data_IF_612804860543
#
_entry.id   IF_612804860543
#
_cell.length_a   1.000
_cell.length_b   1.000
_cell.length_c   1.000
_cell.angle_alpha   90.00
_cell.angle_beta   90.00
_cell.angle_gamma   90.00
#
_symmetry.space_group_name_H-M   'P 1'
#
loop_
_entity.id
_entity.type
_entity.pdbx_description
1 polymer ?
#
# COMPACT_ATOMS: atom_id res chain seq x y z
N UNK A 1 19.45 0.60 -39.75
CA UNK A 1 19.72 0.92 -38.61
C UNK A 1 19.38 -0.14 -37.39
N UNK A 2 19.76 -0.69 -36.99
CA UNK A 2 19.43 -1.68 -36.01
C UNK A 2 18.99 -1.20 -34.53
N UNK A 3 17.99 -1.17 -33.71
CA UNK A 3 17.65 -0.40 -32.50
C UNK A 3 18.14 -1.95 -31.74
N UNK A 4 19.08 -1.35 -31.14
CA UNK A 4 20.36 -1.95 -29.97
C UNK A 4 18.88 -2.58 -28.90
N UNK A 5 18.35 -3.57 -28.90
CA UNK A 5 17.38 -3.83 -27.78
C UNK A 5 18.24 -3.31 -26.61
N UNK A 6 17.45 -2.31 -26.03
CA UNK A 6 17.74 -1.60 -24.09
C UNK A 6 17.81 -2.60 -23.09
N UNK A 7 19.03 -3.01 -22.41
CA UNK A 7 19.39 -4.11 -21.47
C UNK A 7 18.13 -3.79 -20.92
N UNK A 8 16.86 -4.83 -20.81
CA UNK A 8 16.49 -4.09 -19.10
C UNK A 8 16.94 -4.26 -18.10
N UNK A 9 17.03 -2.97 -17.41
CA UNK A 9 17.40 -2.74 -16.09
C UNK A 9 17.63 -3.83 -15.49
N UNK A 10 18.53 -4.02 -14.69
CA UNK A 10 18.15 -5.13 -13.27
C UNK A 10 17.51 -5.19 -12.56
N UNK A 11 17.18 -6.74 -12.15
CA UNK A 11 16.07 -6.65 -11.33
C UNK A 11 16.71 -6.51 -9.73
N UNK A 12 16.95 -4.90 -9.05
CA UNK A 12 16.81 -5.15 -7.60
C UNK A 12 15.60 -5.87 -7.08
N UNK A 13 16.43 -6.28 -5.69
CA UNK A 13 15.76 -7.73 -5.12
C UNK A 13 13.98 -6.65 -4.91
N UNK A 14 12.95 -7.65 -5.17
CA UNK A 14 11.75 -7.33 -5.45
C UNK A 14 11.06 -6.68 -4.69
N UNK A 15 9.88 -5.51 -5.51
CA UNK A 15 9.23 -4.98 -5.36
C UNK A 15 8.61 -4.43 -4.03
N UNK A 16 9.90 -4.53 -2.67
CA UNK A 16 8.56 -4.78 -1.35
C UNK A 16 9.74 -3.67 -0.25
N UNK A 17 8.94 -3.05 0.64
CA UNK A 17 9.19 -2.23 1.35
C UNK A 17 8.54 -2.56 2.79
N UNK A 18 9.62 -2.11 3.74
CA UNK A 18 8.60 -2.43 5.32
C UNK A 18 9.31 -0.99 5.92
N UNK A 19 8.10 0.08 6.37
CA UNK A 19 8.24 1.18 7.22
C UNK A 19 7.60 0.87 8.52
N UNK A 20 8.58 1.10 8.98
CA UNK A 20 7.87 1.30 10.53
C UNK A 20 8.10 2.87 11.41
N UNK A 21 7.14 3.31 11.66
CA UNK A 21 6.93 4.48 12.88
C UNK A 21 6.10 4.49 14.07
N UNK A 22 7.23 5.23 15.16
CA UNK A 22 6.44 5.21 16.41
C UNK A 22 6.39 7.02 16.96
N UNK A 23 5.24 7.45 17.25
CA UNK A 23 5.09 8.39 17.75
C UNK A 23 4.43 8.17 19.88
N UNK A 24 4.11 9.60 20.14
CA UNK A 24 3.36 9.19 21.32
C UNK A 24 2.10 8.71 21.49
N UNK A 25 1.42 8.63 20.42
CA UNK A 25 -0.05 8.50 19.76
C UNK A 25 -0.01 6.83 19.08
N UNK A 26 0.65 6.27 18.29
CA UNK A 26 0.67 5.64 17.23
C UNK A 26 2.52 4.87 17.55
N UNK A 27 2.16 3.00 17.41
CA UNK A 27 3.07 2.21 17.11
C UNK A 27 2.68 1.58 15.87
N UNK A 28 3.22 1.83 14.81
CA UNK A 28 2.89 1.25 13.37
C UNK A 28 4.26 0.63 12.34
N UNK A 29 3.84 -0.68 12.01
CA UNK A 29 4.64 -1.47 10.87
C UNK A 29 3.84 -2.11 9.72
N UNK A 30 4.15 -1.49 8.75
CA UNK A 30 3.79 -1.62 7.20
C UNK A 30 4.53 -2.17 6.28
N UNK A 31 4.50 -3.51 6.05
CA UNK A 31 5.36 -4.42 4.75
C UNK A 31 4.46 -4.58 3.74
N UNK A 32 4.80 -4.18 2.60
CA UNK A 32 4.15 -3.65 1.18
C UNK A 32 5.04 -4.50 0.30
N UNK A 33 4.25 -5.82 -0.75
CA UNK A 33 4.83 -6.06 -1.52
C UNK A 33 4.42 -5.46 -3.28
N UNK A 34 4.26 -5.07 -4.01
CA UNK A 34 3.98 -4.68 -5.05
C UNK A 34 3.40 -5.65 -6.33
N UNK A 35 4.31 -6.84 -6.37
CA UNK A 35 4.29 -7.30 -6.91
C UNK A 35 3.78 -8.85 -6.20
N UNK A 36 2.76 -8.54 -5.58
CA UNK A 36 2.17 -9.57 -4.51
C UNK A 36 0.54 -10.55 -5.30
N UNK A 37 -0.18 -11.33 -4.44
CA UNK A 37 -1.42 -11.87 -4.84
C UNK A 37 -2.58 -11.67 -4.11
N UNK A 38 -2.47 -10.57 -3.21
CA UNK A 38 -3.19 -10.05 -2.25
C UNK A 38 -3.38 -10.47 -1.25
N UNK A 39 -2.40 -10.97 -0.50
CA UNK A 39 -2.24 -11.76 0.74
C UNK A 39 -2.28 -10.65 1.78
N UNK A 40 -2.83 -11.19 2.60
CA UNK A 40 -2.62 -9.68 4.06
C UNK A 40 -2.91 -10.34 5.25
N UNK A 41 -2.44 -9.50 6.17
CA UNK A 41 -2.48 -9.81 7.72
C UNK A 41 -2.66 -8.38 8.43
N UNK A 42 -3.62 -8.04 8.86
CA UNK A 42 -4.15 -6.34 9.30
C UNK A 42 -4.62 -6.53 10.24
N UNK A 43 -4.19 -5.91 11.40
CA UNK A 43 -4.13 -5.75 12.62
C UNK A 43 -4.16 -3.95 13.03
N UNK A 44 -5.05 -3.19 12.83
CA UNK A 44 -4.78 -1.30 13.53
C UNK A 44 -5.88 -0.91 14.70
N UNK A 45 -6.21 -2.18 14.74
CA UNK A 45 -7.15 -1.63 15.93
C UNK A 45 -8.71 -1.13 15.84
N UNK A 46 -8.54 -0.54 14.49
CA UNK A 46 -9.78 0.06 13.94
C UNK A 46 -10.65 -0.86 12.92
N UNK A 47 -11.59 -1.61 13.49
CA UNK A 47 -11.99 -2.90 12.85
C UNK A 47 -12.14 -2.23 11.05
N UNK A 48 -12.89 -1.41 11.07
CA UNK A 48 -13.54 -0.92 9.37
C UNK A 48 -12.45 -0.75 8.51
N UNK A 49 -10.98 0.03 9.24
CA UNK A 49 -10.00 0.42 8.70
C UNK A 49 -9.27 -0.99 8.13
N UNK A 50 -9.34 -2.19 8.67
CA UNK A 50 -8.78 -3.60 8.60
C UNK A 50 -9.54 -3.61 7.60
N UNK A 51 -10.85 -3.78 7.47
CA UNK A 51 -11.73 -4.29 6.05
C UNK A 51 -11.40 -3.47 4.91
N UNK A 52 -10.93 -1.89 5.15
CA UNK A 52 -10.96 -1.46 3.79
C UNK A 52 -9.37 -1.45 3.61
N UNK A 53 -8.29 -2.19 4.35
CA UNK A 53 -6.86 -2.68 3.83
C UNK A 53 -7.21 -4.02 2.90
N UNK A 54 -8.13 -4.40 3.53
CA UNK A 54 -8.20 -6.50 3.14
C UNK A 54 -8.85 -6.02 1.94
N UNK A 55 -9.37 -5.29 1.08
CA UNK A 55 -9.81 -4.80 -0.20
C UNK A 55 -8.78 -4.35 -1.02
N UNK A 56 -8.27 -3.56 -0.09
CA UNK A 56 -7.09 -2.99 -1.14
C UNK A 56 -6.17 -3.89 -1.53
N UNK A 57 -5.59 -4.48 -0.65
CA UNK A 57 -4.68 -5.85 -0.92
C UNK A 57 -4.89 -6.43 -1.80
N UNK A 58 -6.46 -7.04 -1.55
CA UNK A 58 -6.88 -8.03 -2.53
C UNK A 58 -7.13 -7.58 -3.85
N UNK A 59 -7.38 -6.28 -4.13
CA UNK A 59 -7.82 -5.90 -5.75
C UNK A 59 -6.61 -5.33 -6.21
N UNK A 60 -6.26 -4.83 -5.38
CA UNK A 60 -4.56 -3.79 -5.85
C UNK A 60 -3.64 -5.35 -6.39
N UNK A 61 -3.64 -6.46 -5.92
CA UNK A 61 -2.94 -8.11 -5.55
C UNK A 61 -1.80 -7.49 -5.26
N UNK A 62 -1.88 -6.73 -3.92
CA UNK A 62 -0.60 -6.06 -3.38
C UNK A 62 -0.24 -7.13 -2.11
N UNK A 63 0.65 -7.85 -1.83
CA UNK A 63 1.01 -8.72 -0.09
C UNK A 63 1.21 -7.35 0.72
N UNK A 64 0.24 -7.53 1.63
CA UNK A 64 0.47 -6.29 2.59
C UNK A 64 0.11 -6.80 4.20
N UNK A 65 1.07 -6.56 5.03
CA UNK A 65 0.96 -6.73 6.47
C UNK A 65 0.69 -5.47 7.17
N UNK A 66 0.27 -4.90 8.15
CA UNK A 66 -0.19 -3.76 8.56
C UNK A 66 -0.67 -4.30 10.66
N UNK A 67 0.73 -3.89 10.97
CA UNK A 67 0.49 -4.46 12.32
C UNK A 67 0.26 -2.48 12.79
N UNK A 68 -0.78 -1.88 13.74
CA UNK A 68 -1.06 -0.55 14.06
C UNK A 68 -1.30 -1.00 15.46
N UNK A 69 -0.86 -0.01 16.91
CA UNK A 69 -1.50 0.60 18.05
C UNK A 69 -1.37 1.56 18.08
N UNK A 70 -2.41 1.93 18.46
CA UNK A 70 -2.62 3.39 18.88
C UNK A 70 -3.40 4.04 19.88
N UNK A 71 -3.80 5.09 19.87
CA UNK A 71 -4.65 5.82 20.85
C UNK A 71 -6.41 5.87 20.95
N UNK A 72 -6.81 4.82 20.13
CA UNK A 72 -7.81 4.47 19.77
C UNK A 72 -9.45 4.74 20.80
N UNK A 73 -9.27 5.00 21.75
CA UNK A 73 -10.02 5.45 22.75
C UNK A 73 -9.98 6.72 23.24
N UNK A 74 -8.67 7.71 22.34
CA UNK A 74 -9.06 9.01 21.84
C UNK A 74 -10.03 9.08 20.82
N UNK A 75 -9.71 8.59 19.57
CA UNK A 75 -10.61 8.38 18.39
C UNK A 75 -9.73 7.66 17.58
N UNK A 76 -9.92 7.51 16.36
CA UNK A 76 -9.38 6.41 15.23
C UNK A 76 -8.59 7.39 14.77
N UNK A 77 -8.07 8.86 14.63
CA UNK A 77 -7.40 9.76 14.08
C UNK A 77 -6.37 9.49 13.54
N UNK A 78 -5.27 9.04 14.50
CA UNK A 78 -3.75 9.32 14.26
C UNK A 78 -3.81 8.12 13.88
N UNK A 79 -4.58 6.70 14.19
CA UNK A 79 -4.10 5.37 13.50
C UNK A 79 -4.24 5.39 12.57
N UNK A 80 -5.04 6.03 11.78
CA UNK A 80 -5.65 6.22 10.65
C UNK A 80 -4.83 6.51 9.75
N UNK A 81 -4.39 8.04 10.19
CA UNK A 81 -3.29 8.90 9.37
C UNK A 81 -1.97 8.18 9.69
N UNK A 82 -1.86 7.70 10.30
CA UNK A 82 -0.36 7.44 10.48
C UNK A 82 -0.20 6.20 9.57
N UNK A 83 -1.16 5.33 9.83
CA UNK A 83 -1.00 3.73 8.76
C UNK A 83 -1.05 4.68 7.35
N UNK A 84 -1.87 5.84 6.86
CA UNK A 84 -1.49 6.13 5.61
C UNK A 84 -0.62 6.69 5.47
N UNK A 85 -0.05 7.29 6.58
CA UNK A 85 1.44 7.58 5.99
C UNK A 85 2.88 6.66 6.09
N UNK A 86 2.46 5.77 6.96
CA UNK A 86 3.46 4.66 6.68
C UNK A 86 3.37 3.90 5.22
N UNK A 87 2.11 3.64 4.97
CA UNK A 87 1.43 3.08 3.62
C UNK A 87 2.14 3.91 2.71
N UNK A 88 2.29 5.08 2.33
CA UNK A 88 2.30 6.01 1.09
C UNK A 88 4.11 6.27 1.28
N UNK A 89 4.58 5.75 2.06
CA UNK A 89 6.24 6.15 2.33
C UNK A 89 6.09 4.44 1.76
N UNK A 90 5.73 3.58 2.24
CA UNK A 90 6.15 1.85 1.58
C UNK A 90 6.35 1.90 0.18
N UNK A 91 4.41 2.59 -0.62
CA UNK A 91 4.59 2.38 -1.95
C UNK A 91 6.02 3.13 -2.56
N UNK A 92 6.22 4.49 -1.98
CA UNK A 92 7.32 5.23 -2.81
C UNK A 92 8.80 4.28 -2.73
N UNK A 93 9.36 3.48 -1.57
CA UNK A 93 10.59 2.64 -1.40
C UNK A 93 9.89 1.43 -2.32
N UNK A 94 9.10 1.04 -2.09
CA UNK A 94 8.89 -0.02 -3.19
C UNK A 94 8.36 -0.07 -4.52
N UNK A 95 8.14 1.39 -4.96
CA UNK A 95 8.08 1.70 -6.73
C UNK A 95 10.01 2.08 -6.70
N UNK A 96 10.75 2.34 -6.27
CA UNK A 96 11.60 2.70 -6.42
C UNK A 96 12.16 3.92 -7.68
N UNK A 97 12.99 3.72 -8.73
CA UNK A 97 13.07 4.80 -9.58
C UNK A 97 12.15 4.77 -10.25
N UNK A 98 10.85 3.59 -10.18
CA UNK A 98 9.89 3.45 -11.25
C UNK A 98 10.10 3.57 -12.68
N UNK A 99 11.16 2.91 -13.13
CA UNK A 99 11.48 2.74 -14.72
C UNK A 99 10.46 1.65 -15.29
N UNK A 100 10.46 1.90 -15.83
CA UNK A 100 9.34 0.58 -16.61
C UNK A 100 7.92 0.16 -16.59
N UNK A 101 7.64 0.83 -15.39
CA UNK A 101 5.74 0.92 -14.74
C UNK A 101 4.59 1.11 -16.28
N UNK A 102 3.81 1.32 -15.83
CA UNK A 102 2.72 1.93 -16.61
C UNK A 102 2.28 3.28 -16.31
N UNK A 103 2.34 3.83 -15.09
CA UNK A 103 2.84 5.06 -14.85
C UNK A 103 1.31 5.86 -14.44
N UNK A 104 0.15 5.42 -14.96
CA UNK A 104 -0.75 5.85 -15.27
C UNK A 104 -1.96 4.73 -15.40
N UNK A 105 -2.48 4.81 -14.06
CA UNK A 105 -3.99 3.49 -13.62
C UNK A 105 -5.16 4.48 -13.78
N UNK A 106 -6.47 3.69 -14.11
CA UNK A 106 -7.67 4.27 -13.74
C UNK A 106 -8.53 2.85 -13.70
N UNK A 107 -9.45 3.01 -12.76
CA UNK A 107 -10.34 1.95 -12.38
C UNK A 107 -11.66 2.89 -11.91
N UNK A 108 -13.21 2.14 -12.38
CA UNK A 108 -14.31 2.42 -12.05
C UNK A 108 -14.87 1.15 -11.42
N UNK A 109 -14.82 1.11 -9.94
CA UNK A 109 -15.46 -0.01 -9.13
C UNK A 109 -17.01 0.74 -8.37
N UNK A 110 -17.79 -0.69 -8.69
CA UNK A 110 -19.44 -0.14 -7.94
C UNK A 110 -19.33 -0.71 -6.75
N UNK A 111 -20.19 -0.64 -5.90
CA UNK A 111 -20.88 -1.38 -4.82
C UNK A 111 -21.96 -0.87 -4.23
N UNK A 112 -23.24 -1.35 -4.49
CA UNK A 112 -24.69 -1.77 -5.42
C UNK A 112 -25.34 -0.21 -5.65
N UNK A 113 -25.30 0.77 -4.96
CA UNK A 113 -25.87 2.05 -5.26
C UNK A 113 -24.39 3.13 -5.81
N UNK A 114 -23.35 3.16 -5.13
CA UNK A 114 -22.21 4.02 -5.33
C UNK A 114 -21.60 3.29 -6.32
N UNK A 115 -20.80 4.76 -6.71
CA UNK A 115 -20.28 4.02 -7.62
C UNK A 115 -18.83 5.49 -7.63
N UNK A 116 -17.31 4.70 -7.91
CA UNK A 116 -16.39 5.47 -7.38
C UNK A 116 -15.19 5.12 -8.97
N UNK A 117 -14.75 6.36 -8.62
CA UNK A 117 -13.48 6.25 -9.76
C UNK A 117 -12.41 6.76 -9.56
N UNK A 118 -10.79 6.55 -9.17
CA UNK A 118 -9.77 6.40 -9.13
C UNK A 118 -9.05 6.56 -10.59
N UNK A 119 -8.49 7.76 -10.40
CA UNK A 119 -6.73 8.17 -11.10
C UNK A 119 -5.98 7.83 -10.63
N UNK A 120 -5.06 7.40 -10.96
CA UNK A 120 -3.66 7.74 -10.27
C UNK A 120 -2.26 7.58 -11.37
#
# INVERSE_FOLDING_TARGET
MAVRARRAPARHGGRTATVTRGTAETDIRVTLNLDGRGRHEIETGVPFLNHMLEIFARHGFFDLSVRARGDVEVDDHHTVEDVGLCLGQGFREALGDKAGIRRFGEATVPLDEALVTTVV
#
